data_IF_276388183054
#
_entry.id   IF_276388183054
#
_cell.length_a   1.000
_cell.length_b   1.000
_cell.length_c   1.000
_cell.angle_alpha   90.00
_cell.angle_beta   90.00
_cell.angle_gamma   90.00
#
_symmetry.space_group_name_H-M   'P 1'
#
loop_
_entity.id
_entity.type
_entity.pdbx_description
1 polymer ?
#
# COMPACT_ATOMS: atom_id res chain seq x y z
N UNK A 1 64.78 -5.40 52.22
CA UNK A 1 63.93 -6.71 51.27
C UNK A 1 62.87 -5.89 50.58
N UNK A 2 63.17 -5.92 49.06
CA UNK A 2 61.98 -5.50 47.80
C UNK A 2 60.83 -6.45 48.12
N UNK A 3 59.40 -6.38 47.98
CA UNK A 3 59.29 -5.57 46.43
C UNK A 3 57.89 -4.88 45.92
N UNK A 4 57.85 -3.76 45.48
CA UNK A 4 57.09 -3.72 43.85
C UNK A 4 55.46 -3.30 44.10
N UNK A 5 55.42 -1.95 43.65
CA UNK A 5 54.30 -1.80 43.05
C UNK A 5 54.03 -0.87 42.15
N UNK A 6 53.43 -0.78 40.81
CA UNK A 6 53.72 -0.41 39.85
C UNK A 6 53.26 0.94 39.57
N UNK A 7 54.54 1.06 38.07
CA UNK A 7 54.34 2.63 38.01
C UNK A 7 53.05 2.62 37.15
N UNK A 8 52.43 3.34 37.15
CA UNK A 8 51.20 3.70 36.32
C UNK A 8 51.84 4.65 34.86
N UNK A 9 51.70 4.44 34.31
CA UNK A 9 52.41 5.05 32.81
C UNK A 9 50.91 6.34 32.74
N UNK A 10 50.64 7.28 32.60
CA UNK A 10 49.87 7.94 32.15
C UNK A 10 49.99 8.16 30.69
N UNK A 11 49.62 7.41 29.69
CA UNK A 11 49.35 7.52 28.49
C UNK A 11 48.80 8.63 27.97
N UNK A 12 50.17 9.65 27.11
CA UNK A 12 49.75 10.57 26.87
C UNK A 12 48.89 10.31 25.56
N UNK A 13 47.62 11.02 25.79
CA UNK A 13 47.14 11.05 24.30
C UNK A 13 47.63 11.73 23.13
N UNK A 14 48.63 11.25 22.19
CA UNK A 14 48.87 11.69 21.02
C UNK A 14 47.96 12.06 20.27
N UNK A 15 47.69 13.75 20.40
CA UNK A 15 46.85 14.29 19.48
C UNK A 15 48.13 14.47 18.22
N UNK A 16 47.72 13.57 17.77
CA UNK A 16 48.39 13.20 16.14
C UNK A 16 47.61 13.92 15.49
N UNK A 17 48.16 14.80 14.15
CA UNK A 17 47.16 15.82 13.32
C UNK A 17 47.03 14.75 11.83
N UNK A 18 45.84 14.67 11.42
CA UNK A 18 45.64 14.50 9.79
C UNK A 18 44.99 13.24 9.44
N UNK A 19 43.41 13.43 9.14
CA UNK A 19 43.26 12.36 8.21
C UNK A 19 41.78 12.70 8.00
N UNK A 20 41.15 13.52 6.73
CA UNK A 20 40.01 13.52 6.42
C UNK A 20 38.93 12.65 6.11
N UNK A 21 39.40 11.00 6.22
CA UNK A 21 38.84 9.68 6.10
C UNK A 21 37.62 10.00 7.63
N UNK A 22 37.94 10.21 8.76
CA UNK A 22 37.41 9.35 9.85
C UNK A 22 35.89 10.62 10.14
N UNK A 23 35.88 11.69 9.48
CA UNK A 23 34.37 12.08 9.41
C UNK A 23 33.35 11.88 8.60
N UNK A 24 33.53 10.60 7.20
CA UNK A 24 32.47 10.37 6.14
C UNK A 24 31.92 8.96 6.85
N UNK A 25 33.07 8.28 8.00
CA UNK A 25 32.46 7.03 8.91
C UNK A 25 31.55 7.50 10.24
N UNK A 26 31.77 8.91 10.49
CA UNK A 26 30.96 9.42 12.00
C UNK A 26 29.84 9.43 11.55
N UNK A 27 29.68 10.46 10.56
CA UNK A 27 28.16 11.06 9.96
C UNK A 27 27.31 9.64 9.44
N UNK A 28 28.10 8.59 9.27
CA UNK A 28 26.70 7.42 8.54
C UNK A 28 26.76 6.54 10.16
N UNK A 29 27.20 6.87 10.80
CA UNK A 29 27.63 5.84 12.49
C UNK A 29 26.04 6.87 13.26
N UNK A 30 26.02 8.03 12.89
CA UNK A 30 24.96 8.62 13.70
C UNK A 30 23.75 9.52 12.48
N UNK A 31 24.00 8.76 11.57
CA UNK A 31 22.37 8.95 10.84
C UNK A 31 21.09 8.49 11.05
N UNK A 32 20.35 8.81 12.01
CA UNK A 32 19.28 7.95 12.50
C UNK A 32 18.71 7.76 11.90
N UNK A 33 17.96 6.33 11.50
CA UNK A 33 16.67 5.63 10.51
C UNK A 33 16.35 6.51 9.88
N UNK A 34 16.09 6.34 8.65
CA UNK A 34 14.64 7.41 7.91
C UNK A 34 14.00 6.31 7.65
N UNK A 35 12.61 7.20 7.24
CA UNK A 35 11.66 6.67 7.38
C UNK A 35 11.05 4.89 6.16
N UNK A 36 11.89 5.64 5.22
CA UNK A 36 12.00 4.40 3.86
C UNK A 36 12.64 3.31 4.98
N UNK A 37 13.83 3.34 5.31
CA UNK A 37 14.50 2.51 6.05
C UNK A 37 13.45 1.36 7.08
N UNK A 38 12.88 2.24 7.71
CA UNK A 38 11.94 1.86 9.27
C UNK A 38 10.96 0.89 8.37
N UNK A 39 10.23 1.22 7.49
CA UNK A 39 8.55 0.49 6.80
C UNK A 39 9.41 -0.27 5.95
N UNK A 40 10.69 -0.37 5.23
CA UNK A 40 10.79 -1.42 4.15
C UNK A 40 11.24 -2.60 5.53
N UNK A 41 11.40 -2.46 6.92
CA UNK A 41 11.65 -3.66 7.41
C UNK A 41 10.10 -4.14 7.85
N UNK A 42 8.93 -3.66 7.61
CA UNK A 42 7.73 -4.28 7.85
C UNK A 42 6.95 -4.42 6.90
N UNK A 43 7.88 -4.44 5.34
CA UNK A 43 7.51 -5.35 4.53
C UNK A 43 6.56 -4.22 3.44
N UNK A 44 6.80 -2.32 3.81
CA UNK A 44 5.83 -1.31 3.20
C UNK A 44 6.40 -1.56 1.37
N UNK A 45 4.91 -1.35 0.87
CA UNK A 45 5.77 -1.18 -0.73
C UNK A 45 5.89 -0.04 -1.02
N UNK A 46 6.28 0.87 -1.49
CA UNK A 46 6.25 2.44 -1.88
C UNK A 46 6.25 2.45 -3.16
N UNK A 47 5.31 3.90 -3.57
CA UNK A 47 4.90 3.46 -4.94
C UNK A 47 6.20 4.23 -5.73
N UNK A 48 6.80 3.67 -6.99
CA UNK A 48 7.86 3.67 -7.60
C UNK A 48 7.89 5.46 -7.71
N UNK A 49 9.20 6.20 -7.32
CA UNK A 49 9.61 7.33 -7.79
C UNK A 49 9.67 7.86 -9.41
N UNK A 50 9.55 6.78 -10.36
CA UNK A 50 9.63 6.98 -11.90
C UNK A 50 8.35 7.04 -11.98
N UNK A 51 7.41 6.48 -11.96
CA UNK A 51 5.82 5.83 -12.06
C UNK A 51 4.94 6.70 -11.70
N UNK A 52 4.91 8.32 -12.76
CA UNK A 52 4.05 8.99 -12.74
C UNK A 52 2.93 8.97 -12.40
N UNK A 53 2.30 7.65 -13.87
CA UNK A 53 0.65 7.60 -13.42
C UNK A 53 -0.15 6.95 -12.39
N UNK A 54 1.42 6.56 -11.40
CA UNK A 54 1.05 5.60 -10.29
C UNK A 54 0.55 7.13 -9.40
N UNK A 55 1.49 8.11 -9.51
CA UNK A 55 1.29 9.33 -8.38
C UNK A 55 0.44 10.22 -8.80
N UNK A 56 -0.08 10.51 -10.12
CA UNK A 56 -1.81 11.11 -10.57
C UNK A 56 -2.77 9.92 -9.87
N UNK A 57 -2.62 8.44 -10.22
CA UNK A 57 -3.72 7.94 -9.65
C UNK A 57 -3.86 8.16 -7.92
N UNK A 58 -2.97 7.88 -7.22
CA UNK A 58 -2.74 7.62 -5.91
C UNK A 58 -3.18 9.39 -5.67
N UNK A 59 -2.75 10.47 -5.93
CA UNK A 59 -3.49 11.97 -5.45
C UNK A 59 -4.76 11.98 -6.00
N UNK A 60 -5.56 11.79 -7.51
CA UNK A 60 -6.59 12.25 -7.78
C UNK A 60 -7.59 11.02 -6.64
N UNK A 61 -6.72 10.16 -6.20
CA UNK A 61 -8.14 9.25 -4.91
C UNK A 61 -8.31 9.75 -4.23
N UNK A 62 -7.47 11.04 -3.76
CA UNK A 62 -7.57 11.44 -2.53
C UNK A 62 -7.21 12.90 -1.61
N UNK A 63 -7.46 13.86 -3.54
CA UNK A 63 -7.05 15.06 -3.49
C UNK A 63 -6.79 16.03 -2.14
N UNK A 64 -8.82 15.92 -2.27
CA UNK A 64 -9.03 16.98 -0.47
C UNK A 64 -8.52 16.67 0.32
N UNK A 65 -7.79 15.47 0.47
CA UNK A 65 -7.14 15.23 2.52
C UNK A 65 -5.33 15.10 1.98
N UNK A 66 -5.53 15.41 1.20
CA UNK A 66 -3.88 15.37 0.88
C UNK A 66 -3.72 17.06 0.56
N UNK A 67 -4.28 17.34 0.27
CA UNK A 67 -4.49 19.21 0.42
C UNK A 67 -4.49 19.51 1.74
N UNK A 68 -5.40 18.96 2.87
CA UNK A 68 -5.70 19.30 4.08
C UNK A 68 -4.63 18.50 4.93
N UNK A 69 -4.09 17.93 4.72
CA UNK A 69 -3.05 17.73 5.76
C UNK A 69 -1.23 18.10 4.87
N UNK A 70 -1.04 18.02 3.83
CA UNK A 70 0.48 18.54 3.11
C UNK A 70 0.55 20.05 2.72
N UNK A 71 -0.85 20.19 3.20
CA UNK A 71 -1.09 21.78 1.93
C UNK A 71 -1.00 21.58 0.43
N UNK A 72 -2.02 23.11 0.36
CA UNK A 72 -2.35 23.04 -1.23
C UNK A 72 -1.42 23.20 -2.07
N UNK A 73 0.06 23.08 -1.87
CA UNK A 73 1.06 23.20 -2.50
C UNK A 73 1.28 22.14 -2.85
N UNK A 74 0.52 20.66 -2.77
CA UNK A 74 0.69 19.54 -2.94
C UNK A 74 -0.97 19.17 -3.91
N UNK A 75 -0.33 19.46 -4.97
CA UNK A 75 -1.63 19.90 -5.90
C UNK A 75 -1.80 19.31 -6.77
N UNK A 76 -0.60 17.96 -7.48
CA UNK A 76 -0.48 17.17 -8.79
C UNK A 76 0.05 15.76 -8.12
N UNK A 77 0.07 14.73 -8.46
CA UNK A 77 0.39 13.98 -8.73
C UNK A 77 2.46 13.65 -8.24
N UNK A 78 2.88 14.71 -9.18
CA UNK A 78 4.54 14.92 -9.08
C UNK A 78 4.52 15.72 -7.82
N UNK A 79 3.67 16.56 -7.24
CA UNK A 79 4.02 17.29 -6.16
C UNK A 79 3.72 16.53 -4.45
N UNK A 80 3.14 15.18 -5.09
CA UNK A 80 2.42 14.26 -3.83
C UNK A 80 4.02 13.33 -3.92
N UNK A 81 4.01 13.04 -5.05
CA UNK A 81 5.90 12.09 -5.25
C UNK A 81 7.16 13.01 -4.80
N UNK A 82 6.88 14.34 -4.37
CA UNK A 82 8.06 15.24 -4.38
C UNK A 82 7.89 15.31 -2.79
N UNK A 83 6.31 15.64 -2.13
CA UNK A 83 6.31 15.52 -0.93
C UNK A 83 6.92 14.14 -0.02
N UNK A 84 6.55 13.25 -0.69
CA UNK A 84 6.66 11.74 -0.36
C UNK A 84 8.18 11.19 -0.11
N UNK A 85 8.91 11.86 -1.35
CA UNK A 85 10.83 11.70 -1.44
C UNK A 85 11.14 12.15 -0.12
N UNK A 86 10.91 13.43 -0.02
CA UNK A 86 11.11 13.99 1.04
C UNK A 86 10.98 13.63 2.46
N UNK A 87 9.56 13.14 2.73
CA UNK A 87 9.58 12.45 3.57
C UNK A 87 9.82 10.99 4.32
N UNK A 88 10.23 10.46 2.93
CA UNK A 88 11.09 8.53 2.63
C UNK A 88 12.47 9.48 3.21
N UNK A 89 13.08 10.17 3.16
CA UNK A 89 14.26 10.69 3.07
C UNK A 89 14.41 11.19 4.30
N UNK A 90 13.52 11.28 5.29
CA UNK A 90 13.21 12.23 7.27
C UNK A 90 13.84 11.28 7.74
N UNK A 91 14.21 12.07 8.85
CA UNK A 91 14.44 10.53 10.07
C UNK A 91 12.94 10.38 10.43
N UNK A 92 13.04 8.96 11.13
CA UNK A 92 11.62 8.37 11.85
C UNK A 92 11.51 8.85 12.94
N UNK A 93 12.40 8.71 13.60
CA UNK A 93 12.23 9.65 14.92
C UNK A 93 11.24 10.46 15.42
N UNK A 94 11.86 11.24 14.22
CA UNK A 94 11.65 13.10 14.44
C UNK A 94 10.32 13.33 13.62
N UNK A 95 9.71 11.92 13.10
CA UNK A 95 8.38 12.30 11.83
C UNK A 95 7.52 11.03 12.70
N UNK A 96 7.22 10.66 13.58
CA UNK A 96 6.90 9.74 14.26
C UNK A 96 4.97 9.98 13.62
N UNK A 97 4.47 11.40 13.82
CA UNK A 97 3.64 11.63 13.78
C UNK A 97 2.48 11.65 12.24
N UNK A 98 3.72 11.80 11.52
CA UNK A 98 3.66 11.70 9.84
C UNK A 98 3.47 10.08 9.17
N UNK A 99 4.15 9.38 9.75
CA UNK A 99 4.21 8.16 9.42
C UNK A 99 2.49 7.10 8.87
N UNK A 100 2.02 7.47 9.63
CA UNK A 100 0.26 7.14 9.01
C UNK A 100 0.12 7.75 7.60
N UNK A 101 0.37 8.97 7.36
CA UNK A 101 0.40 9.79 6.06
C UNK A 101 1.08 9.45 5.22
N UNK A 102 2.58 8.89 5.19
CA UNK A 102 3.62 8.06 4.63
C UNK A 102 2.75 6.94 3.90
N UNK A 103 2.57 6.08 5.09
CA UNK A 103 1.48 5.01 4.72
C UNK A 103 0.35 4.81 4.04
N UNK A 104 -0.63 6.27 4.10
CA UNK A 104 -1.49 6.23 3.38
C UNK A 104 -1.57 6.90 2.05
N UNK A 105 -0.43 7.60 2.00
CA UNK A 105 -0.28 8.38 0.20
C UNK A 105 1.28 8.20 -0.94
N UNK A 106 2.12 7.62 0.15
CA UNK A 106 3.18 7.39 -0.49
C UNK A 106 3.53 5.33 -0.85
N UNK A 107 2.45 4.79 -0.51
CA UNK A 107 2.70 3.44 -0.48
C UNK A 107 1.42 2.92 -1.74
N UNK A 108 1.69 1.68 -1.83
CA UNK A 108 0.81 0.74 -3.16
C UNK A 108 -0.06 0.53 -2.48
N UNK A 109 -1.82 0.51 -2.55
CA UNK A 109 -2.50 -0.15 -1.95
C UNK A 109 -3.20 -1.04 -2.68
N UNK A 110 -3.90 -2.20 -1.87
CA UNK A 110 -4.59 -3.46 -2.15
C UNK A 110 -5.43 -2.54 -3.17
N UNK A 111 -6.44 -3.67 -3.83
CA UNK A 111 -7.44 -3.47 -4.78
C UNK A 111 -8.35 -2.80 -3.78
N UNK A 112 -8.61 -4.09 -2.45
CA UNK A 112 -9.60 -4.03 -1.57
C UNK A 112 -9.65 -2.86 -0.57
N UNK A 113 -8.41 -2.33 -0.37
CA UNK A 113 -7.93 -0.98 0.33
C UNK A 113 -8.58 0.34 -0.82
N UNK A 114 -8.60 0.66 -1.98
CA UNK A 114 -8.34 1.35 -2.76
C UNK A 114 -10.49 1.25 -3.02
N UNK A 115 -10.94 0.05 -3.07
CA UNK A 115 -12.89 0.13 -2.58
C UNK A 115 -13.11 0.86 -1.57
N UNK A 116 -12.37 0.27 -0.42
CA UNK A 116 -12.66 1.02 0.97
C UNK A 116 -12.76 2.51 1.07
N UNK A 117 -11.66 2.88 0.84
CA UNK A 117 -11.13 4.70 0.50
C UNK A 117 -12.35 4.79 -0.53
N UNK A 118 -13.30 4.55 -1.89
CA UNK A 118 -13.96 4.60 -2.24
C UNK A 118 -15.54 4.28 -1.82
N UNK A 119 -15.57 4.31 -0.53
CA UNK A 119 -16.94 3.46 0.06
C UNK A 119 -18.06 2.70 -0.63
N UNK A 120 -16.94 1.69 -0.78
CA UNK A 120 -17.23 0.36 -1.83
C UNK A 120 -17.11 -0.64 -0.66
N UNK A 121 -18.63 -1.78 -0.43
CA UNK A 121 -18.46 -2.81 0.28
C UNK A 121 -17.58 -3.83 -0.12
N UNK A 122 -16.60 -4.28 0.69
CA UNK A 122 -15.61 -5.39 -0.69
C UNK A 122 -16.45 -6.48 0.05
N UNK A 123 -16.59 -7.48 -0.58
CA UNK A 123 -18.51 -8.68 -0.18
C UNK A 123 -16.93 -9.60 0.88
N UNK A 124 -15.50 -9.94 0.58
CA UNK A 124 -14.25 -10.55 1.30
C UNK A 124 -14.43 -10.19 2.85
N UNK A 125 -14.51 -8.98 2.83
CA UNK A 125 -14.56 -7.88 4.38
C UNK A 125 -15.29 -8.25 4.89
N UNK A 126 -16.35 -8.19 4.86
CA UNK A 126 -17.66 -8.34 5.19
C UNK A 126 -17.64 -9.07 6.57
N UNK A 127 -17.41 -8.80 8.09
CA UNK A 127 -17.62 -9.65 9.11
C UNK A 127 -18.57 -10.84 9.27
N UNK A 128 -18.54 -11.59 9.42
CA UNK A 128 -19.01 -13.12 9.60
C UNK A 128 -19.87 -13.73 8.63
N UNK A 129 -20.13 -14.73 8.35
CA UNK A 129 -20.89 -15.99 7.71
C UNK A 129 -22.37 -15.66 7.71
N UNK A 130 -22.74 -14.82 7.44
CA UNK A 130 -24.49 -14.28 7.65
C UNK A 130 -24.85 -14.66 6.59
N UNK A 131 -25.99 -15.06 6.95
CA UNK A 131 -27.00 -15.62 5.47
C UNK A 131 -26.90 -14.30 4.58
N UNK A 132 -27.26 -13.34 5.43
CA UNK A 132 -26.97 -11.61 4.71
C UNK A 132 -25.94 -11.78 3.41
N UNK A 133 -24.66 -11.79 3.90
CA UNK A 133 -23.34 -11.68 3.49
C UNK A 133 -23.29 -13.00 2.28
N UNK A 134 -24.09 -14.11 1.93
CA UNK A 134 -24.36 -15.47 1.11
C UNK A 134 -25.64 -14.71 0.13
N UNK A 135 -26.28 -14.43 0.45
CA UNK A 135 -26.97 -12.99 -0.16
C UNK A 135 -26.76 -12.25 -1.09
N UNK A 136 -25.64 -11.10 -0.40
CA UNK A 136 -25.02 -10.41 -1.61
C UNK A 136 -24.05 -11.39 -2.10
N UNK A 137 -23.39 -12.12 -2.22
CA UNK A 137 -22.71 -13.16 -2.81
C UNK A 137 -23.45 -13.44 -4.25
N UNK A 138 -24.20 -14.32 -3.50
CA UNK A 138 -25.40 -14.65 -4.95
C UNK A 138 -25.93 -13.36 -5.63
N UNK A 139 -26.28 -12.40 -5.04
CA UNK A 139 -26.69 -11.05 -6.00
C UNK A 139 -26.11 -10.64 -6.98
N UNK A 140 -24.56 -10.31 -6.21
CA UNK A 140 -23.63 -9.97 -7.53
C UNK A 140 -23.39 -11.05 -8.23
N UNK A 141 -23.41 -11.97 -8.06
CA UNK A 141 -23.16 -13.31 -8.97
C UNK A 141 -24.43 -13.62 -10.33
N UNK A 142 -25.32 -13.53 -9.63
CA UNK A 142 -26.80 -13.54 -10.40
C UNK A 142 -26.60 -12.52 -11.51
N UNK A 143 -26.36 -11.00 -10.69
CA UNK A 143 -26.55 -9.57 -11.69
C UNK A 143 -25.71 -10.44 -13.17
N UNK A 144 -23.97 -10.64 -12.86
CA UNK A 144 -23.24 -10.90 -13.71
C UNK A 144 -23.66 -11.98 -14.92
N UNK A 145 -24.39 -13.09 -14.21
CA UNK A 145 -24.75 -14.24 -15.33
C UNK A 145 -26.46 -13.44 -16.14
N UNK A 146 -27.09 -13.04 -15.62
CA UNK A 146 -28.03 -12.33 -16.03
C UNK A 146 -27.55 -11.35 -17.20
N UNK A 147 -26.66 -10.48 -16.75
CA UNK A 147 -25.90 -9.38 -17.84
C UNK A 147 -25.11 -10.37 -18.88
N UNK A 148 -24.94 -11.41 -18.45
CA UNK A 148 -24.03 -12.36 -19.29
C UNK A 148 -22.33 -11.97 -19.56
N UNK A 149 -22.18 -11.00 -18.66
CA UNK A 149 -20.68 -10.44 -18.56
C UNK A 149 -19.61 -11.58 -18.54
N UNK A 150 -18.05 -11.13 -19.33
CA UNK A 150 -17.34 -12.07 -19.61
C UNK A 150 -17.00 -12.34 -18.21
N UNK A 151 -17.41 -13.31 -18.08
CA UNK A 151 -16.76 -14.53 -16.75
C UNK A 151 -15.05 -14.72 -16.95
N UNK A 152 -14.57 -14.45 -18.04
CA UNK A 152 -13.18 -14.78 -18.19
C UNK A 152 -11.83 -14.02 -17.37
N UNK A 153 -12.72 -12.45 -17.49
CA UNK A 153 -12.58 -11.26 -17.05
C UNK A 153 -11.65 -11.45 -15.34
N UNK A 154 -12.49 -12.28 -14.44
CA UNK A 154 -12.36 -12.82 -12.90
C UNK A 154 -11.85 -13.77 -12.97
N UNK A 155 -11.47 -14.70 -14.23
CA UNK A 155 -10.51 -15.99 -13.97
C UNK A 155 -11.80 -16.94 -14.28
N UNK A 156 -13.12 -16.74 -14.35
CA UNK A 156 -13.82 -17.99 -14.59
C UNK A 156 -14.05 -18.84 -15.88
N UNK A 157 -13.81 -20.13 -15.95
CA UNK A 157 -13.55 -20.70 -16.76
C UNK A 157 -15.38 -21.24 -17.49
N UNK A 158 -15.22 -21.78 -18.78
CA UNK A 158 -16.29 -22.34 -19.50
C UNK A 158 -17.65 -21.23 -19.63
N UNK A 159 -18.63 -21.89 -19.86
CA UNK A 159 -20.34 -20.84 -20.22
C UNK A 159 -20.64 -20.82 -18.63
N UNK A 160 -21.59 -20.13 -18.43
CA UNK A 160 -22.19 -20.18 -17.09
C UNK A 160 -23.08 -21.06 -17.00
N UNK A 161 -22.80 -21.96 -15.80
CA UNK A 161 -23.67 -23.28 -15.19
C UNK A 161 -24.82 -22.59 -14.96
N UNK A 162 -25.79 -23.90 -15.54
CA UNK A 162 -27.17 -23.71 -14.72
C UNK A 162 -27.31 -23.69 -13.42
N UNK A 163 -26.90 -24.39 -12.60
CA UNK A 163 -26.39 -24.40 -11.08
C UNK A 163 -25.25 -23.34 -10.79
N UNK A 164 -25.09 -22.87 -9.64
CA UNK A 164 -24.12 -21.80 -9.35
C UNK A 164 -23.23 -22.47 -7.88
N UNK A 165 -24.08 -23.68 -7.16
CA UNK A 165 -23.02 -24.03 -5.96
C UNK A 165 -21.94 -24.46 -5.93
N UNK A 166 -21.25 -25.36 -6.88
CA UNK A 166 -19.83 -25.41 -7.02
C UNK A 166 -18.98 -24.40 -7.77
N UNK A 167 -19.57 -23.41 -8.35
CA UNK A 167 -18.63 -22.13 -8.50
C UNK A 167 -18.43 -21.20 -7.46
N UNK A 168 -19.55 -20.71 -6.86
CA UNK A 168 -19.47 -20.20 -5.82
C UNK A 168 -18.30 -20.24 -5.01
N UNK A 169 -17.91 -21.32 -4.58
CA UNK A 169 -16.45 -21.24 -4.09
C UNK A 169 -15.03 -20.55 -4.81
N UNK A 170 -15.19 -20.93 -6.08
CA UNK A 170 -14.13 -20.51 -6.61
C UNK A 170 -14.28 -18.94 -6.98
N UNK A 171 -15.36 -18.34 -6.99
CA UNK A 171 -15.84 -16.90 -7.65
C UNK A 171 -15.34 -16.42 -6.31
N UNK A 172 -15.92 -16.53 -4.91
CA UNK A 172 -15.00 -16.29 -3.52
C UNK A 172 -13.91 -15.95 -3.57
N UNK A 173 -13.22 -17.29 -3.57
CA UNK A 173 -11.55 -17.50 -3.65
C UNK A 173 -10.94 -16.54 -4.98
N UNK A 174 -11.32 -16.29 -5.77
CA UNK A 174 -10.92 -15.49 -6.92
C UNK A 174 -11.38 -13.36 -6.45
N UNK A 175 -12.33 -13.64 -6.16
CA UNK A 175 -12.59 -11.68 -5.51
C UNK A 175 -11.43 -12.30 -4.33
N UNK A 176 -11.16 -12.58 -3.49
CA UNK A 176 -10.41 -12.61 -2.15
C UNK A 176 -8.68 -12.87 -2.35
N UNK A 177 -8.50 -13.27 -3.59
CA UNK A 177 -7.23 -13.33 -4.43
C UNK A 177 -6.73 -11.91 -5.05
N UNK A 178 -7.71 -11.33 -5.91
CA UNK A 178 -7.74 -10.41 -6.79
C UNK A 178 -7.47 -8.68 -6.02
N UNK A 179 -8.58 -9.30 -4.85
CA UNK A 179 -8.92 -8.13 -4.38
C UNK A 179 -7.69 -7.94 -3.12
N UNK A 180 -6.86 -8.58 -3.06
CA UNK A 180 -5.35 -8.43 -2.35
C UNK A 180 -4.38 -8.06 -3.13
N UNK A 181 -4.28 -7.92 -5.01
CA UNK A 181 -3.68 -7.35 -5.52
C UNK A 181 -3.62 -5.76 -5.44
N UNK A 182 -2.36 -5.31 -5.94
CA UNK A 182 -1.50 -3.88 -5.77
C UNK A 182 -2.69 -3.57 -6.90
N UNK A 183 -2.99 -2.15 -5.73
CA UNK A 183 -3.84 -1.34 -7.24
C UNK A 183 -3.05 -0.41 -7.54
N UNK A 184 -2.89 -0.39 -9.41
CA UNK A 184 -1.81 0.21 -9.98
C UNK A 184 -2.85 0.82 -11.09
N UNK A 185 -2.03 1.54 -12.10
CA UNK A 185 -2.41 2.42 -12.70
C UNK A 185 -2.83 2.23 -14.03
N UNK A 186 -1.97 0.65 -14.54
CA UNK A 186 -1.96 0.09 -15.55
C UNK A 186 -2.81 -1.40 -14.94
N UNK A 187 -3.51 -1.42 -14.15
CA UNK A 187 -4.73 -2.67 -13.35
C UNK A 187 -6.25 -2.22 -13.20
N UNK A 188 -6.38 -0.76 -13.76
CA UNK A 188 -7.34 -0.07 -14.18
C UNK A 188 -8.35 -1.26 -14.55
N UNK A 189 -8.53 -1.96 -15.41
CA UNK A 189 -9.46 -2.96 -15.82
C UNK A 189 -9.77 -3.94 -14.80
N UNK A 190 -8.75 -4.42 -14.14
CA UNK A 190 -9.04 -5.53 -12.69
C UNK A 190 -9.35 -4.71 -11.91
N UNK A 191 -8.99 -3.65 -11.24
CA UNK A 191 -9.88 -3.24 -10.48
C UNK A 191 -11.71 -2.74 -10.59
N UNK A 192 -11.27 -2.46 -11.82
CA UNK A 192 -12.87 -2.37 -12.37
C UNK A 192 -13.72 -3.79 -12.49
N UNK A 193 -13.46 -4.81 -12.93
CA UNK A 193 -13.62 -6.22 -12.70
C UNK A 193 -13.93 -6.43 -11.25
N UNK A 194 -13.09 -6.11 -10.16
CA UNK A 194 -13.53 -6.63 -8.79
C UNK A 194 -14.05 -5.61 -8.09
N UNK A 195 -14.46 -4.38 -8.82
CA UNK A 195 -15.65 -3.22 -7.97
C UNK A 195 -16.82 -4.22 -8.66
N UNK A 196 -16.93 -4.53 -9.54
CA UNK A 196 -18.45 -4.90 -10.29
C UNK A 196 -19.12 -6.37 -9.80
N UNK A 197 -17.88 -6.88 -9.65
CA UNK A 197 -17.69 -8.56 -8.99
C UNK A 197 -17.71 -8.85 -7.81
N UNK A 198 -17.14 -8.15 -6.73
CA UNK A 198 -16.56 -8.45 -5.42
C UNK A 198 -17.10 -7.23 -4.69
N UNK A 199 -18.47 -6.66 -5.18
CA UNK A 199 -18.56 -5.29 -3.90
C UNK A 199 -20.11 -5.62 -4.18
N UNK A 200 -20.89 -5.14 -3.13
CA UNK A 200 -22.31 -5.10 -2.85
C UNK A 200 -23.01 -4.67 -4.39
N UNK A 201 -22.37 -2.96 -3.84
CA UNK A 201 -22.97 -2.19 -5.26
C UNK A 201 -22.90 -2.48 -6.46
N UNK A 202 -21.92 -3.89 -6.98
CA UNK A 202 -21.77 -4.51 -7.71
C UNK A 202 -22.88 -5.29 -8.30
N UNK A 203 -24.31 -5.77 -7.31
CA UNK A 203 -25.53 -6.15 -7.70
C UNK A 203 -26.26 -5.44 -8.19
N UNK A 204 -26.31 -4.19 -8.38
CA UNK A 204 -26.88 -2.99 -8.91
C UNK A 204 -26.71 -2.74 -9.80
N UNK A 205 -25.40 -2.41 -10.36
CA UNK A 205 -24.24 -1.78 -11.50
C UNK A 205 -24.74 -2.11 -12.91
N UNK A 206 -25.46 -1.48 -13.81
CA UNK A 206 -25.75 -2.11 -15.48
C UNK A 206 -24.55 -2.07 -15.94
N UNK A 207 -24.12 -3.56 -16.38
CA UNK A 207 -23.24 -2.92 -17.33
C UNK A 207 -23.28 -3.01 -18.77
N UNK A 208 -23.28 -1.22 -19.20
CA UNK A 208 -22.79 -1.18 -20.52
C UNK A 208 -21.93 -1.96 -21.38
N UNK A 209 -22.15 -2.59 -21.98
CA UNK A 209 -21.61 -3.59 -22.97
C UNK A 209 -20.54 -2.74 -24.09
#
# INVERSE_FOLDING_TARGET
MNPLLPKIAVGTLALSTIGTGAYFGAKELFRGTTIKEQLAKENFKFIDLSNSDQWNLEFESDSENIKKTWGDKVNSGDKLREKCEAMMSSNFEKHKSDIDNVKKWCGIRSISNQLARKNKKFLVNLDGTTEEQNRQWTATYNKRKTDKTNRTKLGLKGEWPTDNRDEMTEFKRLCGEKGKADYLANTKETYTVIEDWCTVEGASKTVTG
#
